data_IF_747605301167
#
_entry.id   IF_747605301167
#
_cell.length_a   1.000
_cell.length_b   1.000
_cell.length_c   1.000
_cell.angle_alpha   90.00
_cell.angle_beta   90.00
_cell.angle_gamma   90.00
#
_symmetry.space_group_name_H-M   'P 1'
#
loop_
_entity.id
_entity.type
_entity.pdbx_description
1 polymer ?
#
# COMPACT_ATOMS: atom_id res chain seq x y z
N UNK A 1 34.06 -1.33 -54.69
CA UNK A 1 33.72 -2.39 -53.24
C UNK A 1 33.90 -1.11 -52.18
N UNK A 2 33.79 0.34 -52.20
CA UNK A 2 33.21 0.76 -51.09
C UNK A 2 31.84 0.94 -51.07
N UNK A 3 30.62 1.01 -51.69
CA UNK A 3 29.20 1.21 -51.14
C UNK A 3 28.64 0.27 -49.94
N UNK A 4 29.03 -1.40 -50.18
CA UNK A 4 28.72 -1.90 -49.03
C UNK A 4 28.70 -1.75 -47.75
N UNK A 5 30.38 -0.87 -47.29
CA UNK A 5 30.63 -0.92 -45.66
C UNK A 5 29.74 0.47 -44.76
N UNK A 6 28.92 1.44 -45.66
CA UNK A 6 27.72 2.63 -45.17
C UNK A 6 26.98 2.05 -44.79
N UNK A 7 26.42 0.76 -45.57
CA UNK A 7 25.07 0.51 -44.41
C UNK A 7 24.83 -0.07 -43.36
N UNK A 8 26.26 -1.19 -42.93
CA UNK A 8 26.41 -1.82 -41.41
C UNK A 8 26.28 -0.79 -40.44
N UNK A 9 26.58 0.21 -40.14
CA UNK A 9 27.14 1.34 -39.27
C UNK A 9 25.45 2.01 -38.84
N UNK A 10 24.69 1.92 -39.16
CA UNK A 10 23.69 2.45 -39.05
C UNK A 10 22.50 1.67 -38.02
N UNK A 11 22.58 0.55 -37.96
CA UNK A 11 21.88 0.00 -37.41
C UNK A 11 21.99 -0.29 -35.80
N UNK A 12 22.63 0.30 -35.38
CA UNK A 12 23.27 0.59 -33.67
C UNK A 12 23.08 1.15 -32.89
N UNK A 13 22.12 2.32 -33.45
CA UNK A 13 21.31 3.28 -32.62
C UNK A 13 20.15 3.52 -31.85
N UNK A 14 20.21 2.41 -31.40
CA UNK A 14 18.55 2.93 -30.53
C UNK A 14 18.27 1.51 -29.63
N UNK A 15 18.80 1.14 -28.83
CA UNK A 15 18.70 0.53 -27.60
C UNK A 15 18.44 1.58 -26.72
N UNK A 16 17.43 2.69 -26.71
CA UNK A 16 17.40 3.47 -25.03
C UNK A 16 16.77 2.59 -24.18
N UNK A 17 16.85 1.83 -23.54
CA UNK A 17 16.26 1.35 -22.56
C UNK A 17 15.28 2.26 -21.73
N UNK A 18 14.52 2.67 -21.83
CA UNK A 18 13.55 3.64 -20.70
C UNK A 18 13.58 2.71 -19.55
N UNK A 19 14.37 3.16 -18.55
CA UNK A 19 14.84 2.85 -17.41
C UNK A 19 13.68 3.97 -16.50
N UNK A 20 12.39 3.38 -16.28
CA UNK A 20 11.48 4.19 -15.55
C UNK A 20 12.32 4.58 -14.20
N UNK A 21 12.84 4.99 -13.78
CA UNK A 21 13.21 5.73 -12.50
C UNK A 21 12.11 6.60 -11.93
N UNK A 22 10.95 6.11 -11.20
CA UNK A 22 9.93 6.80 -10.78
C UNK A 22 10.14 6.61 -9.61
N UNK A 23 10.02 7.27 -8.55
CA UNK A 23 9.83 7.17 -7.22
C UNK A 23 9.31 6.23 -6.54
N UNK A 24 10.36 4.99 -5.94
CA UNK A 24 10.29 3.73 -5.58
C UNK A 24 9.68 4.21 -3.61
N UNK A 25 8.78 3.13 -3.51
CA UNK A 25 8.50 3.73 -1.94
C UNK A 25 8.89 2.87 -1.11
N UNK A 26 9.42 3.42 0.01
CA UNK A 26 10.20 3.15 0.76
C UNK A 26 10.16 3.04 2.47
N UNK A 27 10.92 2.79 3.21
CA UNK A 27 11.07 3.07 4.35
C UNK A 27 11.95 4.37 4.86
N UNK A 28 11.37 4.95 6.24
CA UNK A 28 11.93 6.18 6.33
C UNK A 28 13.43 6.41 6.40
N UNK A 29 13.80 7.68 5.83
CA UNK A 29 15.26 7.76 6.33
C UNK A 29 15.73 7.77 7.43
N UNK A 30 14.80 8.27 8.30
CA UNK A 30 15.29 8.49 9.76
C UNK A 30 15.24 7.21 10.79
N UNK A 31 16.89 7.52 11.14
CA UNK A 31 17.76 6.34 12.14
C UNK A 31 16.72 6.56 13.44
N UNK A 32 15.98 7.40 13.53
CA UNK A 32 15.84 7.61 15.11
C UNK A 32 14.33 7.36 15.60
N UNK A 33 13.41 6.70 14.62
CA UNK A 33 11.91 6.23 15.39
C UNK A 33 12.33 5.25 16.42
N UNK A 34 11.58 5.30 17.64
CA UNK A 34 11.49 4.34 18.39
C UNK A 34 10.16 3.51 18.57
N UNK A 35 9.98 2.66 16.94
CA UNK A 35 9.19 1.63 17.07
C UNK A 35 8.92 0.66 18.10
N UNK A 36 9.43 0.73 18.93
CA UNK A 36 8.80 -0.47 19.84
C UNK A 36 7.81 0.33 21.23
N UNK A 37 7.92 2.04 20.71
CA UNK A 37 7.21 2.78 21.96
C UNK A 37 6.07 3.34 20.97
N UNK A 38 5.98 2.90 19.53
CA UNK A 38 4.58 3.43 19.01
C UNK A 38 3.45 2.43 19.62
N UNK A 39 2.40 4.03 19.84
CA UNK A 39 1.48 2.61 20.55
C UNK A 39 0.17 2.11 19.79
N UNK A 40 -0.13 1.08 20.43
CA UNK A 40 -0.97 0.81 20.08
C UNK A 40 -2.84 1.11 19.65
N UNK A 41 -3.45 1.07 18.59
CA UNK A 41 -4.43 1.20 18.22
C UNK A 41 -5.50 1.09 19.99
N UNK A 42 -6.35 1.95 20.51
CA UNK A 42 -7.15 1.65 21.50
C UNK A 42 -8.61 1.14 20.42
N UNK A 43 -9.34 0.22 20.54
CA UNK A 43 -10.20 0.32 20.38
C UNK A 43 -11.79 0.96 20.75
N UNK A 44 -12.21 1.95 20.06
CA UNK A 44 -13.66 2.63 20.25
C UNK A 44 -14.87 2.49 19.53
N UNK A 45 -15.97 2.96 19.82
CA UNK A 45 -17.17 2.51 19.61
C UNK A 45 -17.54 3.93 18.63
N UNK A 46 -16.89 3.84 17.17
CA UNK A 46 -17.28 4.37 16.60
C UNK A 46 -18.21 4.31 14.96
N UNK A 47 -18.80 5.81 15.02
CA UNK A 47 -19.81 5.34 13.34
C UNK A 47 -18.85 5.04 12.41
N UNK A 48 -19.58 4.43 11.47
CA UNK A 48 -18.80 4.25 10.00
C UNK A 48 -18.43 5.64 9.37
N UNK A 49 -17.14 5.85 8.87
CA UNK A 49 -16.49 6.85 8.06
C UNK A 49 -17.48 6.76 7.04
N UNK A 50 -18.17 8.41 6.62
CA UNK A 50 -18.63 8.83 5.84
C UNK A 50 -18.25 8.41 4.33
N UNK A 51 -16.62 8.46 4.11
CA UNK A 51 -16.11 7.74 2.98
C UNK A 51 -15.28 6.27 3.13
N UNK A 52 -15.09 5.74 1.92
CA UNK A 52 -13.92 4.27 2.32
C UNK A 52 -14.96 3.37 2.27
N UNK A 53 -16.41 3.15 1.75
CA UNK A 53 -17.69 2.36 2.50
C UNK A 53 -18.45 1.93 1.40
N UNK A 54 -18.05 2.36 0.10
CA UNK A 54 -18.81 1.75 -1.26
C UNK A 54 -19.26 0.13 -1.03
N UNK A 55 -20.72 -0.42 -1.13
CA UNK A 55 -21.25 -1.81 -1.21
C UNK A 55 -20.16 -2.53 -2.30
N UNK A 56 -19.51 -2.17 -3.40
CA UNK A 56 -18.45 -2.24 -4.38
C UNK A 56 -17.25 -1.20 -5.19
N UNK A 57 -16.35 -2.02 -5.01
CA UNK A 57 -15.27 -0.96 -5.53
C UNK A 57 -14.83 -2.14 -6.64
N UNK A 58 -14.19 -1.52 -7.78
CA UNK A 58 -13.27 -2.12 -8.26
C UNK A 58 -11.40 -1.29 -8.77
N UNK A 59 -10.70 -2.65 -8.29
CA UNK A 59 -9.25 -2.25 -8.58
C UNK A 59 -8.62 -2.93 -9.39
N UNK A 60 -7.91 -2.85 -10.70
CA UNK A 60 -7.46 -3.12 -11.83
C UNK A 60 -7.78 -4.39 -12.19
N UNK A 61 -9.51 -4.25 -12.53
CA UNK A 61 -9.79 -5.10 -13.02
C UNK A 61 -10.48 -6.06 -12.20
N UNK A 62 -10.32 -6.05 -10.67
CA UNK A 62 -11.10 -6.82 -9.78
C UNK A 62 -12.23 -6.47 -8.73
N UNK A 63 -13.31 -6.88 -8.75
CA UNK A 63 -14.09 -6.18 -8.11
C UNK A 63 -14.09 -6.77 -6.52
N UNK A 64 -14.31 -5.77 -5.43
CA UNK A 64 -14.32 -6.12 -4.28
C UNK A 64 -15.40 -5.47 -3.72
N UNK A 65 -15.77 -6.55 -2.64
CA UNK A 65 -17.26 -6.27 -1.59
C UNK A 65 -17.28 -5.92 -0.94
N UNK A 66 -17.62 -4.80 0.04
CA UNK A 66 -17.44 -4.05 1.28
C UNK A 66 -18.13 -4.57 2.01
N UNK A 67 -17.95 -5.14 3.20
CA UNK A 67 -18.56 -6.16 4.27
C UNK A 67 -19.71 -5.23 5.17
N UNK A 68 -21.02 -5.52 5.04
CA UNK A 68 -21.46 -4.41 6.24
C UNK A 68 -21.22 -4.38 7.97
N UNK A 69 -20.26 -5.32 7.99
CA UNK A 69 -19.93 -5.59 9.80
C UNK A 69 -18.72 -6.08 9.36
N UNK A 70 -17.89 -5.66 10.57
CA UNK A 70 -16.08 -6.60 11.54
C UNK A 70 -16.45 -7.76 11.54
N UNK A 71 -18.02 -7.61 12.41
CA UNK A 71 -18.41 -8.51 13.23
C UNK A 71 -17.88 -10.70 12.81
N UNK A 72 -17.31 -11.58 13.43
CA UNK A 72 -16.70 -12.79 13.13
C UNK A 72 -15.56 -12.72 11.99
N UNK A 73 -15.27 -11.50 11.72
CA UNK A 73 -13.91 -11.86 10.53
C UNK A 73 -12.37 -12.31 11.22
N UNK A 74 -12.22 -13.09 10.70
CA UNK A 74 -10.60 -13.97 10.81
C UNK A 74 -10.37 -14.36 9.44
N UNK A 75 -9.18 -13.85 9.39
CA UNK A 75 -8.40 -14.23 7.80
C UNK A 75 -6.98 -14.45 8.25
N UNK A 76 -6.29 -15.41 7.49
CA UNK A 76 -4.93 -15.73 7.31
C UNK A 76 -4.74 -14.99 6.09
N UNK A 77 -3.61 -14.57 5.78
CA UNK A 77 -3.05 -14.13 4.44
C UNK A 77 -1.71 -13.03 4.78
N UNK A 78 -0.81 -12.54 3.41
CA UNK A 78 0.18 -12.09 3.55
C UNK A 78 -0.06 -10.74 3.64
N UNK A 79 0.43 -9.63 4.29
CA UNK A 79 0.66 -8.25 4.29
C UNK A 79 1.81 -7.40 3.69
N UNK A 80 1.72 -6.42 3.32
CA UNK A 80 2.36 -5.33 3.35
C UNK A 80 2.51 -4.53 3.81
N UNK A 81 3.63 -3.43 3.56
CA UNK A 81 3.53 -1.84 4.22
C UNK A 81 3.57 -0.93 3.30
N UNK A 82 3.25 0.18 3.57
CA UNK A 82 3.01 1.48 2.52
C UNK A 82 3.93 2.49 3.32
N UNK A 83 4.73 3.05 2.29
CA UNK A 83 6.04 3.67 3.18
C UNK A 83 6.07 5.26 2.72
N UNK A 84 7.12 5.83 2.26
CA UNK A 84 7.12 7.17 1.99
C UNK A 84 6.53 7.84 1.26
N UNK A 85 6.33 6.63 0.19
CA UNK A 85 5.41 7.61 -0.90
C UNK A 85 3.92 7.47 -0.94
N UNK A 86 3.71 6.92 0.59
CA UNK A 86 1.92 7.66 0.52
C UNK A 86 1.63 8.03 2.14
N UNK A 87 2.87 8.34 2.59
CA UNK A 87 3.18 9.33 3.92
C UNK A 87 2.28 10.50 3.89
N UNK A 88 1.22 11.30 4.39
CA UNK A 88 0.46 12.30 4.09
C UNK A 88 -0.43 12.58 2.25
N UNK A 89 -0.42 11.30 1.85
CA UNK A 89 -1.89 11.25 1.36
C UNK A 89 -3.17 11.03 1.48
N UNK A 90 -4.45 10.94 1.47
CA UNK A 90 -5.00 10.76 1.81
C UNK A 90 -5.87 9.37 1.64
N UNK A 91 -6.37 8.60 2.83
CA UNK A 91 -7.61 7.51 2.75
C UNK A 91 -8.29 7.22 1.98
N UNK A 92 -8.88 6.49 1.98
CA UNK A 92 -10.10 6.16 1.46
C UNK A 92 -11.31 6.81 2.42
N UNK A 93 -11.06 6.74 3.75
CA UNK A 93 -11.95 7.06 4.89
C UNK A 93 -11.68 8.87 4.53
N UNK A 94 -10.80 9.33 4.05
CA UNK A 94 -10.60 11.09 3.92
C UNK A 94 -9.38 11.39 4.82
N UNK A 95 -8.70 10.48 6.08
CA UNK A 95 -7.39 10.77 6.75
C UNK A 95 -6.46 11.03 6.01
N UNK A 96 -5.49 11.67 6.27
CA UNK A 96 -4.27 11.21 5.75
C UNK A 96 -3.69 9.91 6.26
N UNK A 97 -2.90 9.89 5.07
CA UNK A 97 -1.74 8.71 6.22
C UNK A 97 -1.08 8.57 7.04
N UNK A 98 -0.59 8.12 7.88
CA UNK A 98 0.85 8.22 8.51
C UNK A 98 1.14 6.67 8.76
N UNK A 99 2.73 6.82 8.37
CA UNK A 99 3.12 5.50 8.37
C UNK A 99 3.95 5.22 9.64
N UNK A 100 3.95 6.33 10.65
CA UNK A 100 4.82 5.72 12.04
C UNK A 100 3.30 5.68 13.13
N UNK A 101 2.08 5.25 12.50
CA UNK A 101 1.21 4.98 13.58
C UNK A 101 0.39 3.92 12.85
N UNK A 102 -0.08 3.29 14.08
CA UNK A 102 -0.44 1.80 14.19
C UNK A 102 -2.20 1.79 13.56
N UNK A 103 -1.78 1.92 11.69
CA UNK A 103 -2.87 2.07 10.99
C UNK A 103 -2.67 1.04 9.87
N UNK A 104 -3.87 0.46 9.01
CA UNK A 104 -3.60 -0.60 8.43
C UNK A 104 -4.48 -0.35 7.15
N UNK A 105 -4.66 -0.51 5.64
CA UNK A 105 -5.57 -0.66 4.69
C UNK A 105 -6.00 -2.22 4.35
N UNK A 106 -7.38 -2.20 4.32
CA UNK A 106 -7.97 -3.35 4.10
C UNK A 106 -9.02 -3.63 3.05
N UNK A 107 -8.79 -4.22 2.24
CA UNK A 107 -10.01 -4.73 1.48
C UNK A 107 -11.83 -4.75 1.01
N UNK A 108 -11.90 -4.93 2.30
CA UNK A 108 -13.76 -5.92 2.57
C UNK A 108 -13.97 -5.49 3.78
N UNK A 109 -12.84 -4.66 4.79
CA UNK A 109 -13.76 -4.56 6.12
C UNK A 109 -14.52 -3.00 6.15
N UNK A 110 -15.17 -2.86 6.95
CA UNK A 110 -15.49 -1.34 6.60
C UNK A 110 -14.90 -0.28 7.30
N UNK A 111 -14.64 0.94 7.05
CA UNK A 111 -14.09 1.90 7.86
C UNK A 111 -15.51 2.62 8.54
N UNK A 112 -14.49 2.95 10.09
CA UNK A 112 -13.18 2.15 10.58
C UNK A 112 -13.32 0.74 11.29
N UNK A 113 -12.46 0.04 11.21
CA UNK A 113 -12.82 -1.15 11.96
C UNK A 113 -11.40 -1.14 12.73
N UNK A 114 -11.16 -2.23 14.13
CA UNK A 114 -10.11 -2.31 14.93
C UNK A 114 -9.69 -3.85 14.54
N UNK A 115 -8.56 -4.58 14.44
CA UNK A 115 -8.33 -5.66 14.34
C UNK A 115 -7.11 -5.63 15.15
N UNK A 116 -7.22 -7.32 15.66
CA UNK A 116 -6.20 -7.62 15.92
C UNK A 116 -4.90 -8.37 14.68
N UNK A 117 -4.16 -8.10 14.41
CA UNK A 117 -3.18 -8.48 13.25
C UNK A 117 -1.53 -9.65 14.52
N UNK A 118 -1.78 -10.35 13.85
CA UNK A 118 -0.79 -11.32 14.39
C UNK A 118 0.53 -11.88 13.20
N UNK A 119 1.65 -11.25 13.41
CA UNK A 119 2.51 -11.98 12.43
C UNK A 119 2.70 -13.60 13.12
N UNK A 120 2.66 -14.48 11.82
CA UNK A 120 2.70 -15.45 12.18
C UNK A 120 4.33 -16.31 12.30
N UNK A 121 5.13 -15.56 11.66
CA UNK A 121 6.28 -15.83 11.54
C UNK A 121 7.36 -15.50 13.05
N UNK A 122 6.76 -14.47 13.11
CA UNK A 122 7.49 -13.60 14.82
C UNK A 122 6.89 -14.44 16.44
N UNK A 123 5.32 -14.36 16.04
CA UNK A 123 4.58 -14.16 16.72
C UNK A 123 3.59 -12.98 17.44
N UNK A 124 4.60 -11.60 16.84
CA UNK A 124 4.00 -11.01 17.54
C UNK A 124 2.71 -9.77 17.09
N UNK A 125 2.27 -9.20 17.65
CA UNK A 125 0.50 -8.67 17.82
C UNK A 125 0.89 -7.07 17.48
#
# INVERSE_FOLDING_TARGET
MIKTVVAIFLLFGFLSACTSTGPRDGAPQIKSIDLDNIPNAVPKNEPLSKYGNPSQYEVRGKTYQVRKTSKGYVKRGKASWYGTMFHGRRTSSGVPYDMYQMTAAHKTLPLPTYVEVKNLDNGKK
#
